data_IF_674681062531
#
_entry.id   IF_674681062531
#
_cell.length_a   1.000
_cell.length_b   1.000
_cell.length_c   1.000
_cell.angle_alpha   90.00
_cell.angle_beta   90.00
_cell.angle_gamma   90.00
#
_symmetry.space_group_name_H-M   'P 1'
#
loop_
_entity.id
_entity.type
_entity.pdbx_description
1 polymer ?
#
# COMPACT_ATOMS: atom_id res chain seq x y z
N UNK A 1 11.07 7.01 -4.93
CA UNK A 1 10.89 5.81 -4.89
C UNK A 1 9.30 5.69 -5.21
N UNK A 2 8.46 4.88 -5.53
CA UNK A 2 7.24 4.74 -6.21
C UNK A 2 6.94 3.77 -4.92
N UNK A 3 7.22 3.28 -4.21
CA UNK A 3 6.80 2.70 -2.76
C UNK A 3 6.75 3.15 -1.78
N UNK A 4 8.00 4.45 -1.77
CA UNK A 4 7.91 5.12 -0.42
C UNK A 4 6.74 5.78 -0.84
N UNK A 5 6.15 6.59 -1.61
CA UNK A 5 4.92 7.42 -2.28
C UNK A 5 3.75 7.16 -2.36
N UNK A 6 3.47 5.99 -2.08
CA UNK A 6 2.17 4.87 -1.69
C UNK A 6 2.24 4.79 0.07
N UNK A 7 3.35 5.01 0.63
CA UNK A 7 3.58 4.54 1.70
C UNK A 7 2.68 5.94 2.29
N UNK A 8 3.65 7.32 2.03
CA UNK A 8 3.65 8.69 1.92
C UNK A 8 1.74 8.97 2.06
N UNK A 9 1.26 8.31 0.69
CA UNK A 9 -0.37 8.63 0.40
C UNK A 9 -1.16 7.79 1.57
N UNK A 10 -0.58 6.51 1.89
CA UNK A 10 -1.20 5.34 2.86
C UNK A 10 -1.34 6.66 3.94
N UNK A 11 -0.25 6.88 4.70
CA UNK A 11 -0.09 7.96 5.98
C UNK A 11 -1.12 8.92 5.87
N UNK A 12 -1.05 9.52 4.86
CA UNK A 12 -2.33 10.96 4.75
C UNK A 12 -3.58 10.90 4.53
N UNK A 13 -4.17 9.48 4.13
CA UNK A 13 -4.94 8.34 4.34
C UNK A 13 -5.51 8.59 5.54
N UNK A 14 -4.56 7.98 6.33
CA UNK A 14 -4.67 7.62 7.61
C UNK A 14 -5.30 8.75 8.59
N UNK A 15 -4.48 9.96 8.64
CA UNK A 15 -4.46 11.10 9.07
C UNK A 15 -5.63 12.02 8.98
N UNK A 16 -6.37 11.85 7.63
CA UNK A 16 -7.71 12.17 7.55
C UNK A 16 -8.49 11.36 8.47
N UNK A 17 -8.79 10.28 9.05
CA UNK A 17 -9.19 9.36 10.04
C UNK A 17 -9.30 9.39 11.16
N UNK A 18 -8.00 9.72 11.30
CA UNK A 18 -7.19 10.23 12.65
C UNK A 18 -6.46 11.85 12.87
N UNK A 19 -7.08 12.64 12.34
CA UNK A 19 -6.28 13.56 12.86
C UNK A 19 -5.54 14.18 13.73
N UNK A 20 -5.45 13.46 15.27
CA UNK A 20 -3.95 13.35 16.01
C UNK A 20 -2.76 12.79 15.92
N UNK A 21 -2.78 11.84 14.41
CA UNK A 21 -1.99 11.35 14.14
C UNK A 21 -0.97 11.78 13.94
N UNK A 22 0.76 12.05 14.70
CA UNK A 22 1.74 12.37 14.33
C UNK A 22 2.72 11.39 13.77
N UNK A 23 3.94 12.03 12.90
CA UNK A 23 4.84 11.38 12.39
C UNK A 23 5.56 10.66 13.67
N UNK A 24 5.57 11.84 14.84
CA UNK A 24 6.55 11.13 15.89
C UNK A 24 5.72 10.11 16.82
N UNK A 25 4.78 10.00 17.19
CA UNK A 25 3.98 8.77 17.58
C UNK A 25 4.05 7.75 16.26
N UNK A 26 4.09 7.48 15.80
CA UNK A 26 4.34 6.59 14.67
C UNK A 26 6.09 6.07 14.52
N UNK A 27 6.53 6.73 15.11
CA UNK A 27 8.10 6.16 15.41
C UNK A 27 8.39 5.86 16.51
N UNK A 28 7.49 6.15 17.32
CA UNK A 28 7.62 5.73 18.80
C UNK A 28 6.87 4.33 18.81
N UNK A 29 6.21 4.24 18.70
CA UNK A 29 5.59 3.00 18.38
C UNK A 29 6.32 1.75 17.53
N UNK A 30 6.95 1.97 16.52
CA UNK A 30 7.84 1.58 15.83
C UNK A 30 9.25 0.78 16.49
N UNK A 31 9.65 1.84 17.60
CA UNK A 31 10.59 1.65 18.68
C UNK A 31 11.67 2.46 17.60
N UNK A 32 11.58 3.28 16.82
CA UNK A 32 12.68 4.15 16.18
C UNK A 32 12.42 5.80 16.49
N UNK A 33 13.89 6.28 16.02
CA UNK A 33 13.75 6.94 16.26
C UNK A 33 13.06 8.40 14.90
N UNK A 34 12.20 9.44 15.14
CA UNK A 34 11.66 9.98 14.55
C UNK A 34 12.72 11.02 13.42
N UNK A 35 13.67 10.68 13.49
CA UNK A 35 14.93 11.49 12.12
C UNK A 35 14.69 10.15 11.83
N UNK A 36 14.97 8.63 11.86
CA UNK A 36 15.07 7.87 10.99
C UNK A 36 13.69 7.90 10.15
N UNK A 37 12.65 7.74 10.80
CA UNK A 37 11.20 7.88 10.25
C UNK A 37 11.74 8.80 9.19
N UNK A 38 11.92 10.79 9.06
CA UNK A 38 12.22 10.94 8.81
C UNK A 38 13.03 11.01 7.61
N UNK A 39 14.26 10.65 7.61
CA UNK A 39 15.28 10.09 6.89
C UNK A 39 14.72 8.84 5.66
N UNK A 40 13.87 8.17 6.24
CA UNK A 40 13.18 6.72 5.18
C UNK A 40 12.46 7.83 4.15
N UNK A 41 11.51 8.86 4.51
CA UNK A 41 10.92 9.27 3.44
C UNK A 41 11.77 10.12 2.50
N UNK A 42 12.24 11.01 2.93
CA UNK A 42 13.32 12.42 2.34
C UNK A 42 14.56 11.64 1.60
N UNK A 43 15.06 10.19 2.19
CA UNK A 43 16.41 9.65 1.04
C UNK A 43 15.88 8.90 0.03
N UNK A 44 17.05 8.61 -1.04
CA UNK A 44 16.61 7.77 -2.15
C UNK A 44 17.31 6.77 -0.93
N UNK A 45 18.52 6.57 -0.58
CA UNK A 45 19.52 5.44 0.32
C UNK A 45 18.75 4.79 1.50
N UNK A 46 18.08 5.37 2.25
CA UNK A 46 17.65 5.10 3.54
C UNK A 46 16.35 3.83 3.03
N UNK A 47 16.80 2.85 3.76
CA UNK A 47 15.66 2.14 3.71
C UNK A 47 15.56 1.23 4.99
N UNK A 48 14.34 0.53 5.33
CA UNK A 48 13.55 -0.30 6.19
C UNK A 48 14.13 -1.46 5.68
N UNK A 49 14.89 -2.22 6.87
CA UNK A 49 14.60 -3.38 6.76
C UNK A 49 13.02 -3.66 6.55
N UNK A 50 12.63 -5.58 6.10
CA UNK A 50 12.00 -6.17 6.26
C UNK A 50 10.71 -6.35 7.05
N UNK A 51 11.41 -6.41 8.64
CA UNK A 51 10.62 -6.00 9.30
C UNK A 51 10.06 -5.18 10.14
N UNK A 52 10.92 -3.41 10.03
CA UNK A 52 10.55 -2.69 10.28
C UNK A 52 9.32 -2.05 9.17
N UNK A 53 9.90 -2.54 7.95
CA UNK A 53 8.36 -2.01 6.93
C UNK A 53 7.09 -2.94 7.09
N UNK A 54 7.55 -3.99 7.27
CA UNK A 54 6.00 -4.43 8.00
C UNK A 54 5.43 -4.47 9.09
N UNK A 55 6.15 -3.49 10.10
CA UNK A 55 5.48 -3.00 11.15
C UNK A 55 4.93 -1.81 10.99
N UNK A 56 5.75 -0.76 10.03
CA UNK A 56 4.75 0.43 10.09
C UNK A 56 3.71 0.23 8.84
N UNK A 57 3.70 -0.71 7.65
CA UNK A 57 2.40 -1.03 6.99
C UNK A 57 1.27 -0.99 8.18
N UNK A 58 1.54 -2.51 8.60
CA UNK A 58 0.81 -2.71 10.00
C UNK A 58 -0.04 -1.91 10.93
N UNK A 59 0.78 -0.57 11.34
CA UNK A 59 0.23 0.44 11.92
C UNK A 59 -0.49 1.45 10.97
N UNK A 60 -0.27 1.52 10.05
CA UNK A 60 -1.00 1.97 8.92
C UNK A 60 -2.75 1.39 8.17
N UNK A 61 -2.71 0.16 9.16
CA UNK A 61 -3.89 -0.67 8.73
C UNK A 61 -4.04 -0.91 7.25
N UNK A 62 -2.55 -1.24 6.12
CA UNK A 62 -2.76 -2.08 5.62
C UNK A 62 -3.01 -3.57 5.31
N UNK A 63 -3.60 -3.90 4.21
CA UNK A 63 -3.99 -5.51 3.99
C UNK A 63 -3.10 -6.20 3.27
N UNK A 64 -3.33 -8.05 3.54
CA UNK A 64 -1.99 -8.08 3.46
C UNK A 64 -1.56 -7.81 1.23
N UNK A 65 -2.31 -7.79 0.38
CA UNK A 65 -2.53 -7.25 -0.63
C UNK A 65 -1.73 -6.09 -0.58
N UNK A 66 -1.76 -5.35 0.05
CA UNK A 66 -1.23 -4.24 0.05
C UNK A 66 0.01 -4.48 0.59
N UNK A 67 0.04 -5.11 1.58
CA UNK A 67 1.54 -5.45 1.75
C UNK A 67 2.30 -6.04 1.21
N UNK A 68 2.44 -6.96 0.19
CA UNK A 68 2.81 -7.86 -0.64
C UNK A 68 2.90 -6.80 -1.68
N UNK A 69 1.98 -6.09 -2.09
CA UNK A 69 2.20 -4.87 -3.73
C UNK A 69 3.69 -4.09 -3.33
N UNK A 70 3.63 -3.41 -1.97
CA UNK A 70 5.03 -2.69 -1.19
C UNK A 70 6.01 -3.57 -1.21
N UNK A 71 6.23 -4.76 -0.68
CA UNK A 71 7.59 -5.66 -0.86
C UNK A 71 7.88 -5.56 -2.02
N UNK A 72 6.71 -6.01 -2.93
CA UNK A 72 7.60 -6.45 -4.50
C UNK A 72 7.79 -5.19 -5.08
N UNK A 73 7.01 -4.10 -5.25
CA UNK A 73 7.29 -3.01 -6.13
C UNK A 73 8.62 -2.27 -4.73
N UNK A 74 9.45 -2.67 -3.60
CA UNK A 74 10.46 -2.50 -3.02
C UNK A 74 11.53 -3.11 -3.85
N UNK A 75 10.97 -4.91 -4.16
CA UNK A 75 12.21 -4.97 -4.80
C UNK A 75 12.35 -5.10 -6.06
N UNK A 76 11.51 -4.66 -6.76
CA UNK A 76 11.42 -4.27 -8.31
C UNK A 76 12.25 -3.20 -8.41
N UNK A 77 11.89 -2.21 -7.69
CA UNK A 77 12.87 -0.59 -7.68
C UNK A 77 14.42 -0.67 -7.16
N UNK A 78 14.52 -1.89 -6.50
CA UNK A 78 15.94 -1.80 -6.14
C UNK A 78 16.77 -3.39 -6.84
N UNK A 79 16.09 -3.93 -7.58
CA UNK A 79 16.84 -4.89 -8.49
C UNK A 79 17.24 -4.50 -9.58
N UNK A 80 18.82 -5.09 -9.31
CA UNK A 80 20.04 -4.45 -10.43
C UNK A 80 19.64 -5.67 -11.82
N UNK A 81 19.24 -6.97 -11.30
CA UNK A 81 19.31 -8.40 -12.09
C UNK A 81 18.18 -8.67 -13.41
N UNK A 82 18.06 -8.13 -14.56
CA UNK A 82 17.62 -7.72 -15.60
C UNK A 82 16.53 -8.81 -15.56
N UNK A 83 16.26 -10.19 -15.78
CA UNK A 83 15.48 -11.19 -15.71
C UNK A 83 14.76 -10.99 -14.25
N UNK A 84 15.03 -10.88 -13.43
CA UNK A 84 14.39 -10.84 -11.89
C UNK A 84 13.76 -9.66 -12.23
N UNK A 85 14.33 -8.44 -12.70
CA UNK A 85 13.52 -7.18 -12.57
C UNK A 85 12.16 -7.26 -13.56
N UNK A 86 12.42 -8.02 -14.74
CA UNK A 86 11.16 -8.21 -15.97
C UNK A 86 10.44 -8.99 -14.69
N UNK A 87 10.50 -10.40 -14.30
CA UNK A 87 9.49 -10.98 -13.48
C UNK A 87 9.19 -10.40 -12.82
N UNK A 88 9.84 -9.26 -11.64
CA UNK A 88 8.68 -8.61 -10.71
C UNK A 88 7.91 -7.57 -11.08
N UNK A 89 8.34 -7.11 -12.98
CA UNK A 89 7.36 -6.10 -13.36
C UNK A 89 6.51 -7.17 -13.64
N UNK A 90 5.90 -8.46 -14.50
CA UNK A 90 4.96 -9.18 -14.34
C UNK A 90 4.33 -9.04 -13.25
N UNK A 91 5.11 -9.57 -12.14
CA UNK A 91 4.02 -9.70 -10.97
C UNK A 91 3.54 -8.78 -10.71
N UNK A 92 3.66 -7.81 -10.38
CA UNK A 92 2.87 -6.07 -9.97
C UNK A 92 2.28 -5.57 -11.21
N UNK A 93 2.29 -6.12 -12.83
CA UNK A 93 1.21 -5.89 -13.44
C UNK A 93 -0.44 -7.40 -13.44
N UNK A 94 0.43 -8.18 -12.74
CA UNK A 94 -0.80 -9.26 -12.73
C UNK A 94 -1.55 -8.95 -11.30
N UNK A 95 -0.98 -8.37 -10.31
CA UNK A 95 -1.71 -7.83 -8.82
C UNK A 95 -2.30 -6.46 -9.00
N UNK A 96 -2.19 -5.61 -10.21
CA UNK A 96 -3.21 -4.86 -11.02
C UNK A 96 -4.14 -5.03 -11.32
N UNK A 97 -3.98 -6.21 -12.10
CA UNK A 97 -5.27 -7.03 -13.46
C UNK A 97 -6.43 -7.84 -12.08
N UNK A 98 -5.29 -8.21 -11.42
CA UNK A 98 -6.24 -8.84 -10.47
C UNK A 98 -6.94 -7.69 -9.36
N UNK A 99 -6.73 -6.83 -9.11
CA UNK A 99 -7.57 -5.85 -8.45
C UNK A 99 -8.58 -5.24 -9.33
N UNK A 100 -8.24 -4.93 -10.18
CA UNK A 100 -9.45 -4.48 -11.56
C UNK A 100 -10.32 -5.10 -11.60
N UNK A 101 -10.19 -6.31 -11.65
CA UNK A 101 -11.30 -8.04 -12.18
C UNK A 101 -11.84 -7.94 -10.35
N UNK A 102 -11.46 -7.98 -9.63
CA UNK A 102 -12.50 -7.90 -8.70
C UNK A 102 -13.25 -6.58 -8.02
N UNK A 103 -12.64 -5.83 -8.38
CA UNK A 103 -12.73 -4.31 -8.70
C UNK A 103 -14.48 -4.40 -9.42
N UNK A 104 -14.04 -4.81 -10.67
CA UNK A 104 -15.42 -4.72 -11.68
C UNK A 104 -16.35 -5.66 -11.18
N UNK A 105 -16.41 -6.64 -11.29
CA UNK A 105 -17.18 -7.68 -10.35
C UNK A 105 -17.95 -7.29 -9.32
N UNK A 106 -17.57 -6.51 -8.37
CA UNK A 106 -18.47 -5.69 -7.32
C UNK A 106 -18.94 -4.61 -7.72
N UNK A 107 -18.84 -4.11 -8.81
CA UNK A 107 -19.55 -2.97 -9.40
C UNK A 107 -21.00 -3.56 -9.75
N UNK A 108 -20.65 -4.66 -10.91
CA UNK A 108 -21.36 -5.09 -11.37
C UNK A 108 -22.81 -5.82 -10.43
N UNK A 109 -22.12 -6.55 -9.45
CA UNK A 109 -22.89 -6.95 -8.61
C UNK A 109 -23.69 -6.14 -7.64
N UNK A 110 -23.25 -5.00 -7.14
CA UNK A 110 -23.97 -3.73 -6.49
C UNK A 110 -25.05 -3.00 -7.91
N UNK A 111 -24.84 -3.13 -8.94
CA UNK A 111 -25.48 -2.60 -9.99
C UNK A 111 -26.94 -3.56 -10.11
N UNK A 112 -26.46 -4.94 -10.23
CA UNK A 112 -27.78 -5.48 -10.33
C UNK A 112 -28.44 -5.78 -8.90
N UNK A 113 -28.45 -5.60 -7.50
CA UNK A 113 -28.60 -5.62 -6.65
C UNK A 113 -29.34 -4.22 -6.66
N UNK A 114 -28.86 -3.28 -7.11
CA UNK A 114 -29.77 -2.31 -7.51
C UNK A 114 -30.71 -2.17 -8.17
N UNK A 115 -30.52 -2.72 -9.35
CA UNK A 115 -31.97 -2.85 -10.39
C UNK A 115 -32.58 -3.83 -9.75
N UNK A 116 -32.50 -4.91 -9.36
CA UNK A 116 -33.44 -5.95 -8.44
C UNK A 116 -34.08 -4.83 -7.65
N UNK A 117 -33.93 -4.34 -6.28
CA UNK A 117 -34.15 -3.35 -5.44
C UNK A 117 -35.67 -2.41 -6.37
N UNK A 118 -35.04 -1.78 -7.48
CA UNK A 118 -35.92 -1.01 -7.99
C UNK A 118 -37.13 -1.45 -8.45
N UNK A 119 -36.75 -2.80 -9.39
CA UNK A 119 -37.86 -3.53 -9.80
C UNK A 119 -39.23 -3.87 -9.13
N UNK A 120 -38.85 -4.00 -7.60
CA UNK A 120 -39.78 -4.93 -6.66
C UNK A 120 -40.69 -3.71 -6.39
N UNK A 121 -40.11 -2.43 -6.27
CA UNK A 121 -40.93 -1.04 -5.93
C UNK A 121 -42.27 -0.44 -6.51
N UNK A 122 -42.50 -1.39 -7.60
CA UNK A 122 -43.90 -1.32 -8.55
C UNK A 122 -44.68 -1.92 -8.56
#
# INVERSE_FOLDING_TARGET
MRYKKLIRNQITKHKQVHPDFRYCHLAERMGIEPSYLSRFFTSVEVHFSDELLFELLTQLNMDHEGIDHIFTLKEFERCSHPLRKRFLEEKLNLMKVKKLGYEFERIKKSLSDTLKLLSRGQ
#
